data_IF_901132011350
#
_entry.id   IF_901132011350
#
_cell.length_a   1.000
_cell.length_b   1.000
_cell.length_c   1.000
_cell.angle_alpha   90.00
_cell.angle_beta   90.00
_cell.angle_gamma   90.00
#
_symmetry.space_group_name_H-M   'P 1'
#
loop_
_entity.id
_entity.type
_entity.pdbx_description
1 polymer ?
#
# COMPACT_ATOMS: atom_id res chain seq x y z
N UNK A 1 -16.64 10.50 -0.80
CA UNK A 1 -16.16 9.48 -2.61
C UNK A 1 -15.98 8.03 -2.21
N UNK A 2 -16.73 6.57 -2.72
CA UNK A 2 -16.61 5.71 -2.62
C UNK A 2 -16.17 4.79 -3.69
N UNK A 3 -15.04 4.56 -2.92
CA UNK A 3 -13.88 3.37 -3.63
C UNK A 3 -14.34 1.97 -3.55
N UNK A 4 -14.38 1.23 -4.48
CA UNK A 4 -14.86 -0.13 -4.81
C UNK A 4 -13.24 -0.56 -4.48
N UNK A 5 -13.25 -1.71 -3.31
CA UNK A 5 -12.33 -2.47 -2.87
C UNK A 5 -11.04 -3.11 -3.77
N UNK A 6 -12.09 -3.74 -4.93
CA UNK A 6 -11.74 -5.10 -6.14
C UNK A 6 -11.42 -3.92 -7.19
N UNK A 7 -10.68 -2.17 -6.92
CA UNK A 7 -10.67 -1.46 -8.43
C UNK A 7 -9.20 -0.88 -7.79
N UNK A 8 -8.11 -0.89 -8.43
CA UNK A 8 -7.19 0.22 -8.02
C UNK A 8 -7.57 1.98 -7.81
N UNK A 9 -7.29 2.70 -7.45
CA UNK A 9 -7.31 3.90 -7.46
C UNK A 9 -6.25 4.66 -7.42
N UNK A 10 -6.05 5.97 -7.69
CA UNK A 10 -5.07 6.73 -7.84
C UNK A 10 -5.12 7.80 -7.05
N UNK A 11 -4.92 8.13 -6.04
CA UNK A 11 -4.19 9.70 -5.23
C UNK A 11 -3.48 10.34 -5.97
N UNK A 12 -3.86 11.55 -6.50
CA UNK A 12 -2.58 12.64 -6.72
C UNK A 12 -2.71 13.97 -5.87
N UNK A 13 -1.38 14.15 -6.22
CA UNK A 13 -1.17 15.47 -5.10
C UNK A 13 -0.58 16.50 -6.43
N UNK A 14 -0.77 17.86 -6.43
CA UNK A 14 -0.23 18.45 -7.18
C UNK A 14 0.50 19.75 -6.54
N UNK A 15 1.77 20.15 -6.72
CA UNK A 15 2.35 20.75 -6.33
C UNK A 15 3.55 21.69 -7.12
N UNK A 16 3.78 22.91 -6.50
CA UNK A 16 4.56 23.79 -7.32
C UNK A 16 6.23 23.70 -6.48
N UNK A 17 7.04 23.69 -6.99
CA UNK A 17 8.43 24.49 -6.63
C UNK A 17 9.14 25.16 -7.28
N UNK A 18 9.26 26.25 -6.31
CA UNK A 18 9.98 27.57 -6.45
C UNK A 18 11.58 27.60 -6.58
N UNK A 19 12.59 26.87 -5.98
CA UNK A 19 13.73 26.54 -5.97
C UNK A 19 13.79 25.14 -6.57
N UNK A 20 15.01 24.60 -6.49
CA UNK A 20 14.96 23.16 -6.35
C UNK A 20 16.17 22.77 -4.96
N UNK A 21 15.03 21.27 -4.92
CA UNK A 21 15.60 21.03 -3.68
C UNK A 21 15.76 19.42 -3.97
N UNK A 22 17.04 19.17 -2.89
CA UNK A 22 17.93 18.05 -2.89
C UNK A 22 16.76 17.54 -1.91
N UNK A 23 16.82 16.06 -2.70
CA UNK A 23 16.15 14.90 -1.34
C UNK A 23 14.63 15.15 -1.14
N UNK A 24 14.16 15.96 -1.91
CA UNK A 24 12.60 16.22 -1.50
C UNK A 24 11.59 14.70 -1.88
N UNK A 25 11.05 14.25 -0.71
CA UNK A 25 10.08 12.87 -0.80
C UNK A 25 8.54 13.24 -0.81
N UNK A 26 7.55 13.27 -2.00
CA UNK A 26 6.37 13.92 -1.36
C UNK A 26 5.37 11.97 -1.07
N UNK A 27 4.73 12.57 -0.36
CA UNK A 27 4.49 11.23 0.20
C UNK A 27 2.94 11.13 0.60
N UNK A 28 2.24 9.98 0.88
CA UNK A 28 1.17 10.04 1.77
C UNK A 28 1.21 9.02 3.02
N UNK A 29 -0.18 9.26 3.89
CA UNK A 29 -0.03 8.29 5.03
C UNK A 29 -1.55 7.82 4.76
N UNK A 30 -2.33 6.66 5.09
CA UNK A 30 -3.08 6.12 4.54
C UNK A 30 -3.10 5.32 6.15
N UNK A 31 -4.65 6.31 7.01
CA UNK A 31 -4.68 6.09 8.08
C UNK A 31 -6.69 5.36 8.23
N UNK A 32 -6.45 4.49 8.66
CA UNK A 32 -8.12 4.00 9.47
C UNK A 32 -8.55 5.78 9.79
N UNK A 33 -10.24 5.50 10.01
CA UNK A 33 -11.25 6.74 10.27
C UNK A 33 -11.00 6.78 11.91
N UNK A 34 -10.39 5.89 12.65
CA UNK A 34 -10.11 6.06 14.03
C UNK A 34 -8.18 6.34 14.42
N UNK A 35 -7.88 6.82 13.20
CA UNK A 35 -6.67 7.26 13.24
C UNK A 35 -5.46 6.43 13.37
N UNK A 36 -5.49 4.93 12.82
CA UNK A 36 -3.95 4.05 12.83
C UNK A 36 -3.88 3.89 11.61
N UNK A 37 -2.88 3.83 12.12
CA UNK A 37 -1.77 3.90 10.54
C UNK A 37 -1.98 2.47 9.86
N UNK A 38 -2.04 2.92 8.47
CA UNK A 38 -2.28 1.80 7.91
C UNK A 38 -0.93 1.15 6.47
N UNK A 39 -0.48 2.35 6.36
CA UNK A 39 0.91 2.53 5.35
C UNK A 39 1.09 3.96 4.87
N UNK A 40 2.43 3.48 4.47
CA UNK A 40 3.26 5.25 4.43
C UNK A 40 3.88 4.97 2.92
N UNK A 41 3.71 5.94 1.67
CA UNK A 41 4.23 5.46 0.91
C UNK A 41 5.09 7.25 0.29
N UNK A 42 6.12 7.10 -0.35
CA UNK A 42 6.91 8.06 -0.49
C UNK A 42 6.96 7.88 -2.42
N UNK A 43 7.33 8.93 -3.16
CA UNK A 43 6.66 9.39 -4.47
C UNK A 43 8.42 8.95 -4.95
N UNK A 44 9.68 8.80 -3.74
CA UNK A 44 10.82 7.93 -4.59
C UNK A 44 11.24 6.80 -3.76
N UNK A 45 10.38 5.95 -3.20
CA UNK A 45 10.35 5.17 -2.57
C UNK A 45 11.29 3.84 -3.87
N UNK A 46 11.12 4.12 -4.92
CA UNK A 46 11.79 2.99 -6.17
C UNK A 46 13.13 3.55 -5.64
N UNK A 47 13.99 3.08 -6.21
CA UNK A 47 15.29 3.42 -6.38
C UNK A 47 16.16 4.42 -7.37
N UNK A 48 15.26 3.56 -8.38
CA UNK A 48 15.09 4.66 -9.94
C UNK A 48 14.35 5.61 -9.84
N UNK A 49 13.25 6.16 -9.28
CA UNK A 49 12.80 7.34 -8.80
C UNK A 49 13.78 8.14 -8.28
N UNK A 50 14.16 7.57 -7.29
CA UNK A 50 15.00 8.34 -5.90
C UNK A 50 16.09 8.85 -6.95
N UNK A 51 16.82 7.88 -7.98
CA UNK A 51 18.25 8.09 -8.62
C UNK A 51 17.26 9.78 -9.74
N UNK A 52 16.54 9.55 -10.20
CA UNK A 52 16.08 10.14 -11.28
C UNK A 52 15.94 11.62 -10.82
N UNK A 53 15.16 11.81 -9.34
CA UNK A 53 14.28 12.97 -8.83
C UNK A 53 15.35 13.49 -7.49
N UNK A 54 16.52 13.09 -7.52
CA UNK A 54 17.69 13.31 -6.25
C UNK A 54 17.19 14.76 -5.87
N UNK A 55 17.44 15.68 -7.13
CA UNK A 55 17.28 17.14 -6.82
C UNK A 55 16.08 17.76 -8.07
N UNK A 56 15.34 17.52 -7.31
CA UNK A 56 13.64 18.06 -8.09
C UNK A 56 14.02 19.57 -8.36
N UNK A 57 13.75 20.26 -9.43
CA UNK A 57 13.88 21.42 -10.45
C UNK A 57 12.71 22.08 -9.75
N UNK A 58 12.75 23.47 -10.20
CA UNK A 58 12.23 24.10 -10.16
C UNK A 58 10.33 24.00 -11.30
N UNK A 59 9.33 23.62 -10.82
CA UNK A 59 8.02 23.82 -11.64
C UNK A 59 7.07 23.18 -10.93
N UNK A 60 6.08 22.80 -12.01
CA UNK A 60 5.02 22.42 -11.38
C UNK A 60 5.11 20.95 -11.62
N UNK A 61 4.34 20.13 -10.37
CA UNK A 61 4.57 18.60 -10.46
C UNK A 61 3.66 18.11 -10.23
N UNK A 62 3.32 16.82 -10.50
CA UNK A 62 2.27 15.75 -10.33
C UNK A 62 2.69 14.33 -10.05
N UNK A 63 2.55 14.30 -8.72
CA UNK A 63 2.91 12.79 -8.34
C UNK A 63 1.33 12.10 -7.56
N UNK A 64 1.71 10.95 -8.72
CA UNK A 64 0.34 10.03 -8.61
C UNK A 64 1.22 8.51 -7.88
N UNK A 65 0.05 8.42 -6.65
CA UNK A 65 -0.01 7.25 -6.24
C UNK A 65 -1.24 6.19 -6.52
N UNK A 66 -0.78 4.59 -7.15
CA UNK A 66 -2.42 4.04 -7.22
C UNK A 66 -1.78 3.12 -6.23
N UNK A 67 -3.08 2.70 -5.45
CA UNK A 67 -3.44 2.00 -4.71
C UNK A 67 -4.31 1.06 -5.34
N UNK A 68 -3.10 -0.41 -5.13
CA UNK A 68 -3.86 -1.75 -5.80
C UNK A 68 -5.56 -1.87 -5.39
N UNK A 69 -6.07 -2.61 -6.40
CA UNK A 69 -7.05 -3.00 -6.11
C UNK A 69 -6.68 -4.66 -5.21
N UNK A 70 -7.58 -4.73 -4.29
CA UNK A 70 -7.39 -6.05 -3.34
C UNK A 70 -7.05 -6.05 -2.07
N UNK A 71 -6.67 -4.66 -1.69
CA UNK A 71 -6.07 -4.46 -0.70
C UNK A 71 -6.39 -3.81 0.86
N UNK A 72 -7.79 -3.02 0.54
CA UNK A 72 -7.99 -2.31 1.68
C UNK A 72 -9.39 -3.01 1.76
N UNK A 73 -9.86 -3.22 3.42
CA UNK A 73 -11.09 -3.64 3.93
C UNK A 73 -12.12 -2.82 3.78
N UNK A 74 -13.13 -2.99 3.43
CA UNK A 74 -14.33 -2.08 3.61
C UNK A 74 -14.20 -0.77 4.83
N UNK A 75 -14.05 0.40 5.22
CA UNK A 75 -14.63 1.28 5.66
C UNK A 75 -14.31 2.09 5.24
N UNK A 76 -13.86 3.77 6.64
CA UNK A 76 -13.39 4.34 6.44
C UNK A 76 -12.11 5.01 6.15
N UNK A 77 -11.57 5.84 5.30
CA UNK A 77 -10.00 6.34 5.36
C UNK A 77 -9.87 7.35 5.70
N UNK A 78 -8.39 7.75 5.68
CA UNK A 78 -8.22 9.23 5.62
C UNK A 78 -6.46 9.30 5.06
N UNK A 79 -6.93 10.29 3.81
CA UNK A 79 -5.02 10.54 3.82
C UNK A 79 -4.54 11.64 4.24
N UNK A 80 -3.61 11.63 4.49
CA UNK A 80 -2.13 12.38 4.92
C UNK A 80 -1.50 12.60 3.88
N UNK A 81 -1.00 14.30 4.12
CA UNK A 81 0.08 13.88 2.83
C UNK A 81 1.00 14.81 3.51
N UNK A 82 2.64 14.74 3.03
CA UNK A 82 3.72 15.40 3.64
C UNK A 82 4.75 15.76 2.22
N UNK A 83 5.22 16.59 2.49
CA UNK A 83 6.48 16.85 1.43
C UNK A 83 7.70 17.35 2.32
N UNK A 84 8.63 16.38 2.51
CA UNK A 84 10.21 16.87 3.15
C UNK A 84 11.58 16.25 2.10
N UNK A 85 12.17 16.73 3.00
CA UNK A 85 13.97 16.18 3.19
C UNK A 85 13.80 15.69 4.17
N UNK A 86 14.39 14.68 3.85
CA UNK A 86 14.29 13.49 5.59
C UNK A 86 16.04 14.16 6.40
N UNK A 87 15.36 14.30 7.64
CA UNK A 87 16.00 15.21 8.41
C UNK A 87 16.26 16.47 7.91
N UNK A 88 16.35 17.54 7.08
CA UNK A 88 16.56 18.43 7.02
C UNK A 88 15.55 19.37 7.11
N UNK A 89 14.39 19.34 6.57
CA UNK A 89 12.95 19.90 6.16
C UNK A 89 11.69 19.47 5.74
N UNK A 90 10.64 19.69 6.47
CA UNK A 90 9.62 19.31 6.09
C UNK A 90 8.81 21.00 5.25
N UNK A 91 8.56 20.79 4.41
CA UNK A 91 7.60 21.85 3.45
C UNK A 91 6.43 21.81 3.83
N UNK A 92 5.55 20.37 3.67
CA UNK A 92 4.09 21.05 4.22
C UNK A 92 3.74 19.32 4.63
N UNK A 93 2.79 19.42 5.32
CA UNK A 93 1.86 18.19 5.98
C UNK A 93 0.59 18.27 6.06
N UNK A 94 -0.26 18.26 6.00
CA UNK A 94 -1.31 17.96 5.82
C UNK A 94 -2.24 16.45 6.50
N UNK A 95 -2.63 16.51 7.55
CA UNK A 95 -2.82 15.64 8.11
C UNK A 95 -4.17 14.89 7.55
N UNK A 96 -4.56 15.58 7.24
CA UNK A 96 -6.57 15.03 6.82
C UNK A 96 -7.12 15.74 5.25
N UNK A 97 -5.92 15.68 4.37
CA UNK A 97 -5.96 16.11 2.92
C UNK A 97 -7.36 15.45 2.58
N UNK A 98 -7.68 14.36 2.67
CA UNK A 98 -9.15 13.79 2.15
C UNK A 98 -9.46 12.82 3.32
N UNK A 99 -10.53 12.29 2.78
CA UNK A 99 -11.33 11.54 3.35
C UNK A 99 -11.85 10.38 1.84
N UNK A 100 -12.44 9.05 2.37
CA UNK A 100 -12.64 8.72 1.56
C UNK A 100 -13.23 6.96 1.79
N UNK A 101 -14.80 6.44 1.13
CA UNK A 101 -14.90 5.04 1.78
C UNK A 101 -14.50 4.01 1.05
N UNK A 102 -14.70 2.56 1.36
CA UNK A 102 -14.47 1.41 0.49
C UNK A 102 -15.13 0.90 0.91
N UNK A 103 -16.08 0.66 -0.36
CA UNK A 103 -16.97 -0.39 -0.55
C UNK A 103 -16.47 -2.22 -0.47
N UNK A 104 -16.96 -2.44 -0.01
CA UNK A 104 -16.14 -4.50 0.11
C UNK A 104 -16.87 -5.11 -0.84
N UNK A 105 -17.94 -4.82 -1.94
CA UNK A 105 -18.95 -5.38 -2.41
C UNK A 105 -17.77 -6.33 -3.29
N UNK A 106 -17.89 -7.34 -3.81
CA UNK A 106 -16.89 -8.49 -4.62
C UNK A 106 -15.66 -8.51 -3.38
N UNK A 107 -15.31 -8.59 -2.47
CA UNK A 107 -14.10 -8.78 -1.76
C UNK A 107 -13.99 -10.58 -1.41
N UNK A 108 -12.86 -10.88 -1.28
CA UNK A 108 -12.99 -11.74 -0.60
C UNK A 108 -13.69 -11.98 0.37
N UNK A 109 -14.29 -13.35 0.31
CA UNK A 109 -15.32 -13.42 1.46
C UNK A 109 -16.91 -13.09 1.79
N UNK A 110 -17.19 -12.06 1.05
CA UNK A 110 -18.06 -11.18 0.88
C UNK A 110 -19.37 -12.82 1.26
N UNK A 111 -19.60 -13.58 1.09
CA UNK A 111 -20.28 -14.49 0.75
C UNK A 111 -20.65 -15.03 2.51
N UNK A 112 -19.81 -14.85 3.67
CA UNK A 112 -19.96 -15.10 5.00
C UNK A 112 -20.84 -13.97 5.50
N UNK A 113 -21.59 -14.48 6.32
CA UNK A 113 -22.44 -12.99 7.38
C UNK A 113 -21.71 -12.02 7.94
N UNK A 114 -20.65 -12.25 8.57
CA UNK A 114 -20.11 -11.59 9.54
C UNK A 114 -18.94 -10.48 8.58
N UNK A 115 -18.71 -9.33 9.39
CA UNK A 115 -17.94 -8.66 8.86
C UNK A 115 -16.32 -9.17 8.92
N UNK A 116 -15.74 -8.69 7.86
CA UNK A 116 -14.14 -9.25 8.17
C UNK A 116 -13.36 -8.42 8.58
N UNK A 117 -12.56 -8.61 9.95
CA UNK A 117 -11.62 -8.21 10.68
C UNK A 117 -10.63 -7.75 10.07
N UNK A 118 -10.04 -6.81 10.37
CA UNK A 118 -8.88 -6.48 10.09
C UNK A 118 -8.44 -4.97 8.83
N UNK A 119 -7.33 -4.24 8.46
CA UNK A 119 -7.75 -2.94 7.92
C UNK A 119 -7.01 -3.48 6.52
N UNK A 120 -6.78 -4.54 6.08
CA UNK A 120 -6.55 -4.79 4.58
C UNK A 120 -7.29 -6.22 4.41
N UNK A 121 -7.79 -6.78 3.38
CA UNK A 121 -8.60 -7.85 3.01
C UNK A 121 -8.04 -8.16 1.36
N UNK A 122 -6.52 -8.42 1.32
CA UNK A 122 -6.41 -8.81 0.35
C UNK A 122 -6.58 -10.28 -0.26
N UNK A 123 -6.33 -10.80 -1.81
CA UNK A 123 -7.05 -12.31 -2.30
C UNK A 123 -5.55 -12.67 -2.28
N UNK A 124 -5.77 -13.57 -1.40
CA UNK A 124 -4.75 -14.67 -1.03
C UNK A 124 -5.18 -15.61 -1.69
N UNK A 125 -3.94 -17.12 -2.07
CA UNK A 125 -4.26 -17.60 -2.74
C UNK A 125 -4.37 -19.38 -1.87
N UNK A 126 -5.47 -20.04 -1.33
CA UNK A 126 -5.65 -20.72 -1.24
C UNK A 126 -5.74 -21.77 -1.66
N UNK A 127 -4.89 -23.40 -1.31
CA UNK A 127 -4.87 -24.76 -1.65
C UNK A 127 -5.26 -25.36 -0.11
N UNK A 128 -6.37 -26.32 -1.01
CA UNK A 128 -6.65 -27.44 0.16
C UNK A 128 -6.71 -28.53 -0.30
N UNK A 129 -5.71 -29.54 0.18
CA UNK A 129 -5.91 -31.22 0.24
C UNK A 129 -6.02 -31.65 1.18
N UNK A 130 -6.69 -32.48 1.30
CA UNK A 130 -6.54 -34.01 1.75
C UNK A 130 -5.49 -34.62 2.41
N UNK A 131 -4.78 -34.83 3.59
CA UNK A 131 -3.93 -35.97 3.66
C UNK A 131 -4.33 -36.76 4.95
N UNK A 132 -3.74 -37.35 5.18
CA UNK A 132 -3.57 -38.67 5.82
C UNK A 132 -2.76 -38.26 6.90
N UNK A 133 -3.42 -39.28 8.01
CA UNK A 133 -2.91 -38.61 9.23
C UNK A 133 -3.47 -38.08 10.26
N UNK A 134 -3.43 -37.60 11.34
CA UNK A 134 -3.92 -36.85 12.37
C UNK A 134 -3.48 -35.58 13.04
N UNK A 135 -3.56 -34.65 13.41
CA UNK A 135 -3.08 -34.28 14.43
C UNK A 135 -3.01 -33.17 13.84
N UNK A 136 -2.15 -32.16 14.50
CA UNK A 136 -2.19 -30.73 13.81
C UNK A 136 -1.01 -30.35 13.19
N UNK A 137 -0.04 -29.61 12.52
CA UNK A 137 1.36 -29.10 12.19
C UNK A 137 1.07 -27.77 11.53
N UNK A 138 1.71 -26.75 11.96
CA UNK A 138 1.80 -25.20 11.40
C UNK A 138 3.42 -24.98 11.06
N UNK A 139 3.45 -24.87 9.96
CA UNK A 139 4.96 -23.78 9.31
C UNK A 139 4.68 -22.94 8.45
N UNK A 140 5.85 -21.99 8.47
CA UNK A 140 5.68 -21.71 7.70
C UNK A 140 7.09 -21.90 6.63
N UNK A 141 6.91 -21.65 5.27
CA UNK A 141 8.12 -22.13 4.19
C UNK A 141 8.51 -20.97 2.98
N UNK A 142 9.80 -20.84 2.66
CA UNK A 142 9.44 -19.53 1.69
C UNK A 142 10.07 -20.63 0.28
N UNK A 143 9.02 -20.66 -0.62
CA UNK A 143 9.14 -20.78 -2.08
C UNK A 143 9.78 -20.21 -3.04
N UNK A 144 10.10 -19.11 -2.78
CA UNK A 144 10.81 -17.75 -3.22
C UNK A 144 12.37 -18.64 -3.69
N UNK A 145 12.50 -19.91 -2.80
CA UNK A 145 13.98 -20.31 -3.17
C UNK A 145 13.48 -21.68 -4.67
N UNK A 146 12.57 -21.68 -4.30
CA UNK A 146 12.28 -22.71 -5.81
C UNK A 146 12.66 -23.07 -6.95
N UNK A 147 14.13 -23.84 -7.14
CA UNK A 147 14.22 -23.84 -8.39
C UNK A 147 14.34 -25.01 -8.99
N UNK A 148 14.59 -25.43 -10.03
CA UNK A 148 14.65 -26.59 -10.29
C UNK A 148 15.63 -27.06 -9.75
N UNK A 149 16.74 -26.94 -9.83
CA UNK A 149 17.36 -28.18 -9.37
C UNK A 149 17.47 -27.90 -7.69
N UNK A 150 16.93 -26.98 -7.15
CA UNK A 150 16.56 -27.21 -5.64
C UNK A 150 15.54 -27.93 -5.41
N UNK A 151 14.28 -28.21 -6.20
CA UNK A 151 14.00 -28.83 -5.67
C UNK A 151 13.80 -30.17 -6.28
N UNK A 152 15.09 -30.59 -7.41
CA UNK A 152 15.54 -32.02 -7.19
C UNK A 152 16.53 -32.46 -5.95
N UNK A 153 16.54 -31.69 -4.92
CA UNK A 153 17.10 -32.19 -3.73
C UNK A 153 16.12 -32.71 -2.80
N UNK A 154 15.26 -32.23 -2.76
CA UNK A 154 14.27 -32.13 -1.80
C UNK A 154 13.32 -33.47 -1.28
N UNK A 155 14.30 -34.37 -2.46
CA UNK A 155 13.62 -35.53 -1.51
C UNK A 155 14.88 -36.72 -1.20
#
# INVERSE_FOLDING_TARGET
DTIRSTRPFTIEMQYKLEAAITGLRVGLYLLTARGDLVLTSFDTDEPEKYDQYRVREPGSYLSRCTIPADLLNEGRYIIGVNASSYRIKRYFQDEYAMTFTVDGAGAPGTHWPESRQGMIRPRLNWQIEKVRGSGYEYAATSDVQSTPGHEALSE
#
